data_IF_033005571165
#
_entry.id   IF_033005571165
#
_cell.length_a   1.000
_cell.length_b   1.000
_cell.length_c   1.000
_cell.angle_alpha   90.00
_cell.angle_beta   90.00
_cell.angle_gamma   90.00
#
_symmetry.space_group_name_H-M   'P 1'
#
loop_
_entity.id
_entity.type
_entity.pdbx_description
1 polymer ?
#
# COMPACT_ATOMS: atom_id res chain seq x y z
N UNK A 1 -12.63 -12.31 -27.32
CA UNK A 1 -11.09 -12.14 -27.03
C UNK A 1 -10.49 -11.97 -25.30
N UNK A 2 -10.37 -12.71 -24.31
CA UNK A 2 -9.85 -12.52 -22.93
C UNK A 2 -8.88 -10.94 -22.65
N UNK A 3 -9.21 -10.36 -22.18
CA UNK A 3 -8.14 -9.23 -21.50
C UNK A 3 -7.97 -9.27 -19.84
N UNK A 4 -6.70 -9.13 -19.65
CA UNK A 4 -6.51 -8.90 -18.21
C UNK A 4 -6.13 -7.49 -18.01
N UNK A 5 -6.96 -7.28 -16.77
CA UNK A 5 -6.13 -6.05 -16.69
C UNK A 5 -5.73 -5.65 -14.70
N UNK A 6 -4.66 -5.46 -15.28
CA UNK A 6 -3.81 -4.59 -13.85
C UNK A 6 -4.03 -3.19 -13.51
N UNK A 7 -4.93 -3.17 -12.19
CA UNK A 7 -5.49 -1.82 -12.12
C UNK A 7 -4.28 -1.44 -10.73
N UNK A 8 -3.79 -0.62 -11.10
CA UNK A 8 -2.52 0.46 -10.27
C UNK A 8 -3.52 0.71 -9.11
N UNK A 9 -3.30 -0.17 -7.74
CA UNK A 9 -4.56 0.05 -6.56
C UNK A 9 -4.91 -1.67 -6.12
N UNK A 10 -5.03 -2.72 -7.06
CA UNK A 10 -5.53 -3.34 -6.60
C UNK A 10 -5.04 -4.74 -6.84
N UNK A 11 -4.91 -5.57 -5.82
CA UNK A 11 -3.74 -6.65 -6.59
C UNK A 11 -4.38 -7.52 -7.04
N UNK A 12 -5.36 -7.98 -7.26
CA UNK A 12 -6.37 -8.54 -8.29
C UNK A 12 -6.55 -8.39 -9.51
N UNK A 13 -5.43 -9.04 -10.38
CA UNK A 13 -6.03 -8.79 -11.92
C UNK A 13 -7.43 -9.04 -12.05
N UNK A 14 -8.32 -8.18 -13.34
CA UNK A 14 -9.21 -7.91 -13.69
C UNK A 14 -9.54 -8.89 -14.85
N UNK A 15 -10.16 -9.79 -15.51
CA UNK A 15 -10.59 -10.25 -16.54
C UNK A 15 -11.48 -9.84 -16.78
N UNK A 16 -12.00 -9.54 -18.11
CA UNK A 16 -13.16 -8.88 -19.29
C UNK A 16 -12.77 -9.77 -20.02
N UNK A 17 -14.37 -10.32 -20.82
CA UNK A 17 -13.96 -10.92 -21.73
C UNK A 17 -14.37 -9.89 -22.71
N UNK A 18 -14.22 -9.44 -24.08
CA UNK A 18 -14.56 -8.33 -25.22
C UNK A 18 -14.58 -9.10 -26.62
N UNK A 19 -15.37 -8.52 -27.77
CA UNK A 19 -15.15 -8.57 -29.52
C UNK A 19 -13.79 -7.84 -29.62
N UNK A 20 -12.98 -8.76 -30.25
CA UNK A 20 -11.60 -8.02 -30.86
C UNK A 20 -12.21 -7.02 -31.75
N UNK A 21 -13.36 -6.45 -32.11
CA UNK A 21 -13.73 -5.78 -33.52
C UNK A 21 -14.07 -4.38 -31.92
N UNK A 22 -13.92 -4.80 -30.61
CA UNK A 22 -14.51 -3.44 -30.11
C UNK A 22 -13.65 -2.06 -30.60
N UNK A 23 -14.07 -0.85 -30.16
CA UNK A 23 -13.27 0.43 -30.18
C UNK A 23 -12.64 0.63 -28.63
N UNK A 24 -11.53 1.25 -28.82
CA UNK A 24 -11.20 1.88 -27.38
C UNK A 24 -12.35 2.63 -26.62
N UNK A 25 -12.95 3.61 -27.09
CA UNK A 25 -13.90 4.26 -26.37
C UNK A 25 -14.93 2.98 -25.69
N UNK A 26 -15.45 1.91 -26.37
CA UNK A 26 -16.30 1.06 -25.89
C UNK A 26 -15.44 0.46 -24.40
N UNK A 27 -14.30 -0.08 -24.57
CA UNK A 27 -13.64 -0.55 -24.21
C UNK A 27 -13.63 0.51 -21.97
N UNK A 28 -13.46 1.43 -23.00
CA UNK A 28 -12.76 2.07 -21.69
C UNK A 28 -14.41 2.99 -20.85
N UNK A 29 -15.63 2.77 -21.46
CA UNK A 29 -16.74 2.37 -21.19
C UNK A 29 -17.00 1.53 -20.19
N UNK A 30 -16.63 0.02 -20.45
CA UNK A 30 -16.81 -1.31 -20.37
C UNK A 30 -16.08 -1.17 -18.53
N UNK A 31 -14.69 -0.17 -18.95
CA UNK A 31 -13.89 -0.26 -17.75
C UNK A 31 -14.55 0.48 -16.50
N UNK A 32 -15.72 1.80 -17.07
CA UNK A 32 -15.77 2.56 -16.18
C UNK A 32 -16.99 1.86 -15.26
N UNK A 33 -17.98 1.29 -16.71
CA UNK A 33 -18.82 0.14 -15.46
C UNK A 33 -18.27 -0.36 -14.17
N UNK A 34 -17.42 -1.22 -14.95
CA UNK A 34 -16.93 -2.35 -14.13
C UNK A 34 -16.07 -1.73 -12.62
N UNK A 35 -14.96 -0.73 -13.22
CA UNK A 35 -14.05 -0.51 -12.30
C UNK A 35 -14.53 1.27 -11.52
N UNK A 36 -15.05 1.45 -11.81
CA UNK A 36 -15.98 3.42 -11.52
C UNK A 36 -14.93 3.83 -11.83
N UNK A 37 -14.17 3.82 -12.79
CA UNK A 37 -12.93 4.75 -13.23
C UNK A 37 -13.36 5.46 -14.16
N UNK A 38 -13.97 7.16 -14.84
CA UNK A 38 -14.23 7.22 -15.41
C UNK A 38 -13.00 7.72 -16.93
N UNK A 39 -13.43 7.59 -18.07
CA UNK A 39 -12.27 7.16 -19.17
C UNK A 39 -11.61 8.17 -19.37
N UNK A 40 -11.43 10.34 -18.45
CA UNK A 40 -10.65 10.53 -18.65
C UNK A 40 -9.53 10.46 -17.79
N UNK A 41 -9.92 9.64 -16.69
CA UNK A 41 -8.88 9.71 -15.57
C UNK A 41 -8.46 7.75 -15.66
N UNK A 42 -8.36 7.32 -17.00
CA UNK A 42 -8.01 5.99 -17.46
C UNK A 42 -6.78 6.13 -18.52
N UNK A 43 -6.11 5.61 -18.01
CA UNK A 43 -4.83 5.47 -18.95
C UNK A 43 -4.45 4.15 -18.85
N UNK A 44 -4.37 3.40 -20.34
CA UNK A 44 -4.21 2.07 -20.47
C UNK A 44 -3.03 2.19 -21.00
N UNK A 45 -2.12 1.09 -20.33
CA UNK A 45 -0.82 0.75 -20.97
C UNK A 45 -0.53 -0.80 -21.56
N UNK A 46 -0.26 -0.85 -22.48
CA UNK A 46 0.17 -1.78 -23.23
C UNK A 46 1.72 -2.02 -23.66
N UNK A 47 2.27 -2.92 -22.98
CA UNK A 47 3.57 -3.76 -22.88
C UNK A 47 4.53 -2.42 -22.80
N UNK A 48 4.10 -1.99 -21.54
CA UNK A 48 4.24 -0.42 -21.35
C UNK A 48 4.30 0.92 -22.50
N UNK A 49 3.97 0.62 -23.57
CA UNK A 49 3.59 1.71 -23.95
C UNK A 49 2.08 2.63 -24.11
N UNK A 50 1.73 3.29 -23.47
CA UNK A 50 0.48 4.52 -23.58
C UNK A 50 -0.18 4.12 -24.61
N UNK A 51 -1.62 3.52 -24.49
CA UNK A 51 -2.16 3.47 -25.95
C UNK A 51 -2.79 5.14 -26.21
N UNK A 52 -2.28 5.67 -26.35
CA UNK A 52 -2.86 7.23 -26.95
C UNK A 52 -2.96 7.01 -28.32
N UNK A 53 -4.01 6.50 -28.51
CA UNK A 53 -5.19 6.14 -29.82
C UNK A 53 -6.39 7.20 -29.58
N UNK A 54 -6.65 7.71 -30.72
CA UNK A 54 -8.03 7.73 -31.10
C UNK A 54 -9.03 6.57 -30.08
N UNK A 55 -10.31 7.04 -30.04
CA UNK A 55 -11.34 6.02 -29.65
C UNK A 55 -12.42 5.22 -30.09
N UNK A 56 -11.53 5.38 -31.74
CA UNK A 56 -12.69 5.01 -33.09
C UNK A 56 -11.28 3.76 -32.95
N UNK A 57 -10.20 3.54 -32.47
CA UNK A 57 -9.28 2.70 -33.20
C UNK A 57 -9.84 1.36 -32.39
N UNK A 58 -9.78 -0.26 -33.82
CA UNK A 58 -9.97 -1.18 -32.47
C UNK A 58 -9.02 -1.71 -31.80
N UNK A 59 -8.98 -2.59 -31.01
CA UNK A 59 -7.90 -3.13 -30.07
C UNK A 59 -7.09 -4.14 -31.16
N UNK A 60 -7.91 -4.95 -32.43
CA UNK A 60 -6.92 -4.93 -33.30
C UNK A 60 -5.70 -4.12 -34.32
N UNK A 61 -6.31 -2.63 -34.45
CA UNK A 61 -5.34 -1.94 -34.87
C UNK A 61 -3.91 -1.09 -33.33
N UNK A 62 -4.53 -1.51 -32.43
CA UNK A 62 -3.55 -1.13 -31.45
C UNK A 62 -2.77 -2.82 -31.11
N UNK A 63 -2.92 -3.50 -31.75
CA UNK A 63 -1.81 -5.27 -31.83
C UNK A 63 -2.27 -5.34 -30.29
N UNK A 64 -3.54 -5.56 -30.23
CA UNK A 64 -3.62 -6.14 -28.56
C UNK A 64 -4.38 -7.25 -29.20
N UNK A 65 -3.80 -8.74 -28.65
CA UNK A 65 -3.88 -9.84 -29.12
C UNK A 65 -4.24 -10.72 -28.20
N UNK A 66 -5.13 -11.99 -27.99
CA UNK A 66 -5.98 -12.39 -26.91
C UNK A 66 -5.17 -13.28 -25.59
N UNK A 67 -5.41 -13.29 -24.64
CA UNK A 67 -5.04 -13.22 -23.18
C UNK A 67 -3.63 -12.06 -23.23
N UNK A 68 -3.75 -11.07 -23.68
CA UNK A 68 -3.04 -9.91 -23.15
C UNK A 68 -3.33 -9.19 -21.96
N UNK A 69 -2.32 -8.50 -21.19
CA UNK A 69 -2.37 -7.97 -19.72
C UNK A 69 -1.99 -6.68 -20.19
N UNK A 70 -2.79 -5.65 -19.90
CA UNK A 70 -2.96 -4.36 -19.83
C UNK A 70 -2.90 -3.96 -18.63
N UNK A 71 -2.10 -2.80 -18.27
CA UNK A 71 -1.91 -2.20 -17.24
C UNK A 71 -2.75 -0.75 -17.41
N UNK A 72 -3.93 -0.71 -16.47
CA UNK A 72 -4.65 0.57 -16.11
C UNK A 72 -4.04 1.38 -15.04
N UNK A 73 -3.19 2.64 -15.17
CA UNK A 73 -3.50 3.65 -14.39
C UNK A 73 -4.50 4.66 -14.20
N UNK A 74 -5.09 5.01 -13.04
CA UNK A 74 -5.75 6.07 -12.69
C UNK A 74 -4.82 7.44 -12.65
N UNK A 75 -5.42 8.29 -14.20
CA UNK A 75 -4.70 9.47 -13.91
C UNK A 75 -5.42 10.21 -12.95
N UNK A 76 -5.13 11.22 -11.81
CA UNK A 76 -5.72 12.33 -11.17
C UNK A 76 -5.87 13.53 -11.94
N UNK A 77 -6.70 13.54 -12.43
CA UNK A 77 -7.23 15.19 -13.24
C UNK A 77 -6.60 16.10 -11.65
N UNK A 78 -5.51 17.06 -12.29
CA UNK A 78 -4.60 18.15 -10.68
C UNK A 78 -5.98 19.07 -12.08
N UNK A 79 -7.17 19.18 -11.21
CA UNK A 79 -7.72 20.61 -12.33
C UNK A 79 -6.57 22.09 -11.85
N UNK A 80 -5.86 22.29 -13.07
CA UNK A 80 -5.20 23.48 -12.69
C UNK A 80 -6.38 25.13 -12.72
N UNK A 81 -7.54 24.68 -12.43
CA UNK A 81 -8.35 25.89 -12.02
C UNK A 81 -8.74 26.32 -11.16
N UNK A 82 -7.85 26.20 -9.73
CA UNK A 82 -8.16 26.81 -8.33
C UNK A 82 -6.39 27.31 -8.63
N UNK A 83 -5.66 27.61 -9.32
CA UNK A 83 -4.42 28.30 -9.52
C UNK A 83 -4.42 29.44 -10.41
N UNK A 84 -5.60 30.59 -10.04
CA UNK A 84 -5.92 31.94 -10.80
C UNK A 84 -6.20 33.16 -9.48
N UNK A 85 -5.92 32.78 -8.74
CA UNK A 85 -6.23 34.44 -7.98
C UNK A 85 -4.98 34.36 -6.72
N UNK A 86 -3.82 34.10 -7.45
CA UNK A 86 -2.51 35.01 -6.86
C UNK A 86 -1.70 35.69 -8.13
N UNK A 87 -1.79 36.22 -9.16
CA UNK A 87 -0.58 36.42 -10.00
C UNK A 87 -0.75 38.00 -9.92
N UNK A 88 -0.49 38.63 -8.79
CA UNK A 88 0.16 39.92 -8.57
C UNK A 88 1.73 40.74 -8.16
N UNK A 89 2.42 40.00 -7.88
CA UNK A 89 3.56 40.47 -7.80
C UNK A 89 4.87 40.18 -8.03
N UNK A 90 5.72 40.23 -9.33
CA UNK A 90 7.05 39.37 -9.63
C UNK A 90 7.63 40.77 -9.29
N UNK A 91 8.53 40.10 -8.02
CA UNK A 91 9.83 40.55 -8.17
C UNK A 91 11.13 40.04 -7.59
N UNK A 92 11.92 39.44 -7.79
CA UNK A 92 13.39 38.88 -7.90
C UNK A 92 14.06 39.19 -6.51
N UNK A 93 13.86 37.79 -5.87
CA UNK A 93 14.79 37.55 -5.18
C UNK A 93 15.22 35.53 -5.21
N UNK A 94 15.97 35.01 -5.74
CA UNK A 94 17.11 34.29 -5.29
C UNK A 94 16.59 33.79 -3.60
N UNK A 95 17.27 32.88 -3.66
CA UNK A 95 17.90 32.15 -1.92
C UNK A 95 16.87 32.46 -1.04
N UNK A 96 15.94 31.87 -0.09
CA UNK A 96 15.84 32.18 1.23
C UNK A 96 15.62 30.63 1.49
N UNK A 97 16.72 29.78 1.94
CA UNK A 97 16.55 28.59 2.87
C UNK A 97 16.53 29.60 3.84
N UNK A 98 15.63 28.51 5.10
CA UNK A 98 15.51 28.81 6.78
C UNK A 98 14.01 29.70 7.08
N UNK A 99 12.79 28.87 7.38
CA UNK A 99 12.35 28.86 8.74
C UNK A 99 11.11 29.77 9.03
N UNK A 100 10.44 30.68 7.78
CA UNK A 100 9.33 31.39 8.01
C UNK A 100 7.96 30.78 8.02
N UNK A 101 7.88 29.81 6.45
CA UNK A 101 6.74 29.41 5.84
C UNK A 101 6.02 28.07 7.00
N UNK A 102 6.99 26.61 7.20
CA UNK A 102 7.07 25.75 8.00
C UNK A 102 6.17 26.36 9.72
N UNK A 103 6.75 27.22 9.90
CA UNK A 103 6.01 27.64 10.96
C UNK A 103 4.87 27.90 11.36
N UNK A 104 4.41 29.01 10.44
CA UNK A 104 3.00 29.50 9.85
C UNK A 104 2.11 27.67 9.81
N UNK A 105 2.58 27.01 8.67
CA UNK A 105 2.14 25.74 8.77
C UNK A 105 1.57 25.10 9.28
N UNK A 106 2.85 24.98 10.10
CA UNK A 106 2.88 23.86 11.65
C UNK A 106 1.42 24.79 12.72
N UNK A 107 1.36 25.96 12.36
CA UNK A 107 -0.18 27.20 13.41
C UNK A 107 -0.76 26.51 12.57
N UNK A 108 -1.09 26.50 11.78
CA UNK A 108 -2.57 26.59 10.69
C UNK A 108 -2.97 24.56 11.24
N UNK A 109 -1.79 23.71 11.38
CA UNK A 109 -2.24 22.54 11.65
C UNK A 109 -2.49 22.54 13.10
N UNK A 110 -2.02 22.83 13.58
CA UNK A 110 -2.54 23.19 15.17
C UNK A 110 -4.04 23.76 15.11
N UNK A 111 -4.26 25.02 14.69
CA UNK A 111 -6.02 25.06 14.96
C UNK A 111 -6.78 24.19 14.18
N UNK A 112 -5.89 23.58 13.03
CA UNK A 112 -6.81 22.72 12.50
C UNK A 112 -7.45 21.21 13.47
N UNK A 113 -6.69 20.60 14.41
CA UNK A 113 -6.59 19.76 15.47
C UNK A 113 -7.19 20.28 16.44
N UNK A 114 -7.25 21.67 16.88
CA UNK A 114 -8.07 22.31 17.76
C UNK A 114 -9.67 22.52 17.17
N UNK A 115 -9.55 22.26 16.04
CA UNK A 115 -10.91 22.86 15.59
C UNK A 115 -11.79 21.62 14.89
N UNK A 116 -11.01 20.17 15.32
CA UNK A 116 -11.77 18.97 15.63
C UNK A 116 -12.01 18.17 16.81
N UNK A 117 -12.55 18.02 17.19
CA UNK A 117 -12.35 16.97 18.94
C UNK A 117 -12.44 15.46 18.73
N UNK A 118 -12.76 15.49 17.58
CA UNK A 118 -12.42 13.69 17.01
C UNK A 118 -11.20 13.18 16.80
N UNK A 119 -10.37 14.43 15.85
CA UNK A 119 -8.94 14.03 15.86
C UNK A 119 -8.29 14.42 17.43
N UNK A 120 -8.62 15.27 17.77
CA UNK A 120 -7.83 15.71 19.01
C UNK A 120 -7.81 14.79 20.16
N UNK A 121 -8.68 13.97 20.33
CA UNK A 121 -9.45 12.65 21.15
C UNK A 121 -8.31 11.34 20.61
N UNK A 122 -8.31 11.28 19.42
CA UNK A 122 -7.51 10.10 18.68
C UNK A 122 -5.93 10.86 18.79
N UNK A 123 -5.41 11.74 18.84
CA UNK A 123 -4.17 11.97 18.83
C UNK A 123 -4.21 11.94 20.42
N UNK A 124 -4.68 12.09 21.51
CA UNK A 124 -4.49 11.91 23.01
C UNK A 124 -4.14 10.42 23.24
N UNK A 125 -4.91 9.74 22.51
CA UNK A 125 -5.23 8.44 22.82
C UNK A 125 -3.57 7.68 22.44
N UNK A 126 -2.99 8.64 21.16
CA UNK A 126 -1.55 7.84 20.34
C UNK A 126 -0.70 8.66 21.11
N UNK A 127 -0.54 9.93 21.02
CA UNK A 127 0.02 10.56 21.60
C UNK A 127 -0.28 11.93 22.53
N UNK A 128 -0.14 11.57 23.96
CA UNK A 128 -1.17 12.38 24.84
C UNK A 128 0.29 13.75 24.83
N UNK A 129 1.37 13.86 24.77
CA UNK A 129 2.45 14.46 24.67
C UNK A 129 2.13 16.18 23.53
N UNK A 130 2.05 15.58 22.57
CA UNK A 130 1.46 16.09 21.26
C UNK A 130 0.47 16.73 21.69
N UNK A 131 -0.79 16.13 21.86
CA UNK A 131 -1.92 17.01 22.46
C UNK A 131 -1.75 18.40 23.38
N UNK A 132 -1.00 17.78 24.87
CA UNK A 132 -1.29 18.74 25.78
C UNK A 132 -0.18 19.85 25.23
N UNK A 133 0.67 19.51 23.92
CA UNK A 133 1.69 20.80 23.68
C UNK A 133 0.77 21.17 22.65
N UNK A 134 -0.43 20.86 21.92
CA UNK A 134 -1.24 21.72 21.02
C UNK A 134 -1.98 22.84 21.77
N UNK A 135 -2.77 22.41 23.11
CA UNK A 135 -3.44 23.10 23.80
C UNK A 135 -2.65 24.32 24.38
N UNK A 136 -1.20 23.91 25.13
CA UNK A 136 -0.41 25.03 25.58
C UNK A 136 0.42 26.12 25.39
N UNK A 137 1.10 25.06 23.97
CA UNK A 137 2.00 26.28 23.84
C UNK A 137 2.31 26.03 22.11
N UNK A 138 2.48 26.80 21.46
CA UNK A 138 2.51 26.72 19.76
C UNK A 138 4.44 26.58 19.28
N UNK A 139 5.16 26.67 20.69
CA UNK A 139 6.12 26.92 19.94
C UNK A 139 7.17 24.78 20.54
N UNK A 140 6.30 24.50 21.40
CA UNK A 140 6.53 23.08 22.21
C UNK A 140 5.78 22.39 20.73
N UNK A 141 4.63 22.65 20.48
CA UNK A 141 4.05 21.81 19.52
C UNK A 141 4.77 21.87 18.08
N UNK A 142 5.41 22.79 17.84
CA UNK A 142 6.53 22.97 16.49
C UNK A 142 7.46 22.06 16.48
N UNK A 143 8.71 22.09 17.53
CA UNK A 143 9.58 21.48 17.60
C UNK A 143 9.06 19.65 18.19
N UNK A 144 7.97 19.28 18.27
CA UNK A 144 7.75 18.10 19.09
C UNK A 144 7.27 17.37 17.13
N UNK A 145 6.40 18.31 16.69
CA UNK A 145 5.62 18.09 15.15
C UNK A 145 7.36 17.76 14.03
N UNK A 146 8.23 18.62 14.11
CA UNK A 146 9.30 18.67 13.67
C UNK A 146 10.29 17.61 14.10
N UNK A 147 10.31 16.88 14.86
CA UNK A 147 11.06 15.59 15.71
C UNK A 147 9.98 14.39 15.03
N UNK A 148 8.99 14.57 15.59
CA UNK A 148 8.12 13.20 14.56
C UNK A 148 8.20 13.17 12.97
N UNK A 149 8.56 14.87 12.61
CA UNK A 149 8.44 14.16 11.08
C UNK A 149 9.64 13.85 10.17
N UNK A 150 11.35 14.57 11.40
CA UNK A 150 12.20 14.09 10.66
C UNK A 150 12.16 12.20 11.11
N UNK A 151 11.77 11.75 12.14
CA UNK A 151 11.66 10.24 12.52
C UNK A 151 11.09 9.40 11.55
N UNK A 152 9.71 10.24 11.42
CA UNK A 152 8.82 9.57 10.00
C UNK A 152 10.05 9.15 8.73
N UNK A 153 10.53 10.60 8.60
CA UNK A 153 11.32 10.93 7.00
C UNK A 153 12.07 9.65 6.61
N UNK A 154 13.08 9.46 7.98
CA UNK A 154 14.20 8.78 8.18
C UNK A 154 13.73 7.06 7.91
N UNK A 155 12.86 6.83 8.67
CA UNK A 155 12.45 5.31 8.88
C UNK A 155 11.55 4.84 7.60
N UNK A 156 10.59 6.47 6.95
CA UNK A 156 10.28 5.67 5.72
C UNK A 156 11.38 5.20 4.29
N UNK A 157 12.55 6.34 3.98
CA UNK A 157 13.79 6.40 3.56
C UNK A 157 14.26 4.72 3.33
N UNK A 158 14.83 4.80 5.02
CA UNK A 158 15.18 3.19 5.04
C UNK A 158 14.50 2.39 4.39
N UNK A 159 13.01 2.16 4.58
CA UNK A 159 12.20 1.31 4.16
C UNK A 159 11.78 1.25 2.57
N UNK A 160 11.80 2.36 1.98
CA UNK A 160 12.24 2.78 0.56
C UNK A 160 13.29 1.54 -0.12
N UNK A 161 14.55 2.12 0.64
CA UNK A 161 15.76 1.68 0.69
C UNK A 161 15.96 0.16 0.22
N UNK A 162 15.57 -0.24 1.62
CA UNK A 162 15.34 -1.86 1.52
C UNK A 162 14.35 -2.24 0.85
N UNK A 163 13.27 -1.76 0.39
CA UNK A 163 12.52 -2.10 -0.44
C UNK A 163 13.10 -1.81 -1.76
N UNK A 164 13.98 -0.85 -2.14
CA UNK A 164 14.84 -0.89 -3.41
C UNK A 164 15.86 -1.87 -3.61
N UNK A 165 16.42 -2.26 -2.81
CA UNK A 165 17.68 -3.13 -2.19
C UNK A 165 17.04 -4.90 -3.29
N UNK A 166 15.79 -4.92 -2.51
CA UNK A 166 15.26 -5.87 -2.74
C UNK A 166 14.45 -5.86 -3.97
N UNK A 167 13.97 -5.26 -4.44
CA UNK A 167 13.74 -5.16 -5.99
C UNK A 167 14.87 -5.00 -7.31
N UNK A 168 15.61 -4.67 -6.89
CA UNK A 168 16.94 -3.99 -7.64
C UNK A 168 17.55 -4.71 -8.06
N UNK A 169 17.34 -6.12 -8.03
CA UNK A 169 18.08 -7.41 -9.00
C UNK A 169 17.57 -8.79 -8.50
N UNK A 170 16.26 -9.21 -9.76
CA UNK A 170 16.35 -10.17 -9.27
C UNK A 170 17.33 -11.77 -9.26
N UNK A 171 18.20 -11.31 -9.50
CA UNK A 171 19.23 -12.16 -9.58
C UNK A 171 20.23 -12.09 -8.23
N UNK A 172 20.00 -11.30 -7.65
CA UNK A 172 20.75 -10.84 -6.39
C UNK A 172 21.30 -12.51 -5.46
N UNK A 173 22.05 -12.80 -4.81
CA UNK A 173 22.72 -13.82 -4.29
C UNK A 173 22.58 -14.01 -2.91
N UNK A 174 22.10 -12.82 -2.69
CA UNK A 174 22.26 -11.90 -1.30
C UNK A 174 20.69 -12.39 -0.92
N UNK A 175 19.87 -11.73 -1.67
CA UNK A 175 18.59 -11.74 -1.76
C UNK A 175 18.12 -13.64 -2.15
N UNK A 176 18.17 -13.85 -2.48
CA UNK A 176 18.30 -15.58 -2.85
C UNK A 176 18.52 -16.47 -1.53
N UNK A 177 19.59 -15.87 -0.80
CA UNK A 177 20.39 -16.61 0.29
C UNK A 177 19.82 -16.27 1.48
N UNK A 178 18.84 -15.27 1.84
CA UNK A 178 18.20 -14.48 2.87
C UNK A 178 16.66 -15.35 2.63
N UNK A 179 16.41 -15.84 1.45
CA UNK A 179 15.12 -16.06 0.67
C UNK A 179 15.16 -17.31 1.13
N UNK A 180 16.02 -18.22 1.27
CA UNK A 180 16.67 -19.73 1.16
C UNK A 180 16.53 -20.02 3.22
N UNK A 181 17.23 -18.89 3.88
CA UNK A 181 17.07 -19.42 5.07
C UNK A 181 15.87 -18.96 5.34
N UNK A 182 15.35 -18.24 5.43
CA UNK A 182 13.49 -17.87 5.70
C UNK A 182 12.89 -19.36 5.42
N UNK A 183 12.75 -19.63 4.42
CA UNK A 183 12.09 -21.12 3.90
C UNK A 183 12.74 -22.33 4.82
N UNK A 184 14.03 -22.11 4.97
CA UNK A 184 14.80 -23.00 6.08
C UNK A 184 14.43 -23.45 7.41
N UNK A 185 14.17 -22.23 8.12
CA UNK A 185 13.35 -21.94 9.29
C UNK A 185 12.16 -22.11 9.26
N UNK A 186 10.98 -21.57 8.35
CA UNK A 186 9.68 -22.01 8.59
C UNK A 186 9.91 -23.99 8.22
N UNK A 187 10.17 -24.04 7.74
CA UNK A 187 10.45 -25.65 7.40
C UNK A 187 10.49 -26.83 8.78
N UNK A 188 11.83 -26.13 9.59
CA UNK A 188 12.18 -26.09 10.61
C UNK A 188 11.25 -26.12 11.86
N UNK A 189 10.62 -24.76 11.64
CA UNK A 189 9.45 -24.76 12.79
C UNK A 189 8.15 -25.05 12.06
N UNK A 190 7.66 -25.72 11.18
CA UNK A 190 6.69 -26.49 10.46
C UNK A 190 7.01 -27.74 11.15
N UNK A 191 8.26 -28.50 10.83
CA UNK A 191 8.67 -29.75 11.26
C UNK A 191 8.14 -29.78 12.78
N UNK A 192 8.88 -29.27 13.62
CA UNK A 192 8.70 -28.90 15.15
C UNK A 192 6.98 -28.79 15.70
N UNK A 193 6.63 -28.33 14.83
CA UNK A 193 4.95 -27.87 15.12
C UNK A 193 4.52 -29.66 14.83
N UNK A 194 4.65 -30.03 13.77
CA UNK A 194 3.93 -31.15 13.35
C UNK A 194 4.83 -32.19 14.61
N UNK A 195 6.39 -32.04 14.87
CA UNK A 195 6.09 -33.10 15.93
C UNK A 195 5.82 -32.94 17.25
N UNK A 196 5.17 -31.73 17.88
CA UNK A 196 4.70 -31.46 18.84
C UNK A 196 3.39 -31.79 18.93
N UNK A 197 2.27 -31.68 17.76
CA UNK A 197 1.19 -32.39 17.49
C UNK A 197 0.91 -33.64 17.87
N UNK A 198 2.07 -34.58 16.87
CA UNK A 198 2.19 -35.92 17.07
C UNK A 198 2.88 -36.95 17.83
N UNK A 199 4.06 -36.08 18.30
CA UNK A 199 5.56 -36.59 19.27
C UNK A 199 5.46 -36.23 20.13
N UNK A 200 4.74 -35.84 21.03
CA UNK A 200 4.64 -34.60 22.18
C UNK A 200 5.78 -35.33 23.03
N UNK A 201 5.76 -36.81 22.83
CA UNK A 201 6.83 -37.98 23.99
C UNK A 201 8.27 -37.47 23.48
N UNK A 202 8.83 -36.27 22.33
CA UNK A 202 10.08 -36.13 22.16
C UNK A 202 10.38 -35.34 22.42
N UNK A 203 9.13 -34.10 22.90
CA UNK A 203 9.70 -32.94 23.47
C UNK A 203 9.06 -32.47 24.91
N UNK A 204 8.41 -33.03 25.57
CA UNK A 204 8.16 -33.24 26.70
C UNK A 204 8.06 -34.43 27.76
N UNK A 205 7.67 -34.52 29.23
CA UNK A 205 7.17 -35.98 29.85
C UNK A 205 5.89 -36.12 29.72
N UNK A 206 5.67 -36.66 29.05
CA UNK A 206 4.13 -37.48 29.26
C UNK A 206 3.53 -38.16 30.51
N UNK A 207 3.00 -37.47 30.99
CA UNK A 207 2.25 -38.71 32.27
C UNK A 207 1.00 -39.48 31.75
N UNK A 208 1.19 -40.37 31.70
CA UNK A 208 0.16 -41.72 31.26
C UNK A 208 -1.09 -41.78 32.53
N UNK A 209 -2.24 -41.12 32.57
CA UNK A 209 -3.07 -41.69 33.10
C UNK A 209 -3.86 -42.43 32.60
N UNK A 210 -3.61 -43.45 33.63
CA UNK A 210 -4.74 -44.63 33.39
C UNK A 210 -6.33 -44.50 34.20
N UNK A 211 -7.52 -44.85 33.45
CA UNK A 211 -8.60 -45.16 33.61
C UNK A 211 -9.39 -46.36 33.47
N UNK A 212 -10.03 -46.80 35.00
CA UNK A 212 -10.06 -47.93 35.22
C UNK A 212 -11.72 -48.34 34.52
N UNK A 213 -12.09 -49.07 33.09
CA UNK A 213 -13.17 -49.01 32.41
C UNK A 213 -13.72 -50.37 32.36
N UNK A 214 -15.48 -50.45 32.44
CA UNK A 214 -16.20 -51.51 33.08
C UNK A 214 -16.93 -51.38 31.63
N UNK A 215 -17.22 -52.50 30.52
CA UNK A 215 -17.90 -53.01 29.72
C UNK A 215 -18.92 -54.09 30.21
N UNK A 216 -19.98 -54.01 29.93
CA UNK A 216 -21.17 -54.58 30.74
C UNK A 216 -20.70 -55.51 31.80
N UNK A 217 -19.78 -54.96 33.31
CA UNK A 217 -19.72 -55.13 34.05
C UNK A 217 -18.71 -56.00 34.52
N UNK A 218 -17.99 -56.23 33.30
CA UNK A 218 -16.78 -56.67 33.28
C UNK A 218 -15.25 -55.74 33.13
N UNK A 219 -14.09 -55.62 34.23
CA UNK A 219 -13.28 -54.89 33.64
C UNK A 219 -12.51 -54.68 32.31
N UNK A 220 -12.37 -54.48 31.50
CA UNK A 220 -11.34 -53.96 30.70
C UNK A 220 -10.23 -53.34 31.36
N UNK A 221 -9.42 -54.26 30.70
CA UNK A 221 -8.17 -53.81 31.30
C UNK A 221 -7.06 -52.97 30.29
#
# INVERSE_FOLDING_TARGET
>A
MRLTFIVDGVEEPFGIDVDPSITLGDLSGLLEIELRIPPEEQQIFHNGLLLIKPPESSLESCGIVTDEMLELRRRLIKNPALSQNLQSSSSNSQQSVAGGDIAHDLNRIRLQMLGDPTLMNQIRASNPELATAAETSPERFAHLMHNFQQQHNVSAKQRRLDEQLLNADPFDIEAQKRIEEHIRQERVWENMQHAIEFSPESFGRVTMLYVDVEVNGHPVK
#
